data_IF_561350802587
#
_entry.id   IF_561350802587
#
_cell.length_a   1.000
_cell.length_b   1.000
_cell.length_c   1.000
_cell.angle_alpha   90.00
_cell.angle_beta   90.00
_cell.angle_gamma   90.00
#
_symmetry.space_group_name_H-M   'P 1'
#
loop_
_entity.id
_entity.type
_entity.pdbx_description
1 polymer ?
#
# COMPACT_ATOMS: atom_id res chain seq x y z
N UNK A 1 -1.67 -25.46 1.09
CA UNK A 1 -1.76 -25.35 -0.19
C UNK A 1 -0.46 -24.88 0.04
N UNK A 2 0.73 -25.12 -1.27
CA UNK A 2 2.42 -25.00 -1.24
C UNK A 2 2.36 -23.25 -2.40
N UNK A 3 2.65 -22.65 -1.76
CA UNK A 3 2.48 -21.64 -2.70
C UNK A 3 3.82 -20.83 -2.95
N UNK A 4 4.20 -20.35 -4.32
CA UNK A 4 5.81 -20.03 -4.16
C UNK A 4 5.30 -18.09 -4.54
N UNK A 5 5.89 -17.17 -3.54
CA UNK A 5 6.24 -15.74 -4.28
C UNK A 5 7.10 -15.47 -4.89
N UNK A 6 6.99 -14.94 -5.71
CA UNK A 6 8.03 -14.54 -6.68
C UNK A 6 8.43 -13.08 -7.23
N UNK A 7 9.54 -12.94 -6.82
CA UNK A 7 9.93 -11.25 -6.74
C UNK A 7 11.49 -11.09 -7.28
N UNK A 8 11.72 -9.75 -7.72
CA UNK A 8 13.02 -9.64 -7.73
C UNK A 8 13.99 -8.83 -6.90
N UNK A 9 13.25 -8.60 -5.86
CA UNK A 9 13.28 -7.50 -4.24
C UNK A 9 14.37 -8.72 -3.83
N UNK A 10 14.89 -8.32 -2.64
CA UNK A 10 15.79 -8.46 -1.44
C UNK A 10 15.58 -9.62 -1.00
N UNK A 11 16.21 -11.04 -1.70
CA UNK A 11 16.11 -12.22 -0.89
C UNK A 11 17.14 -12.59 0.03
N UNK A 12 17.67 -12.89 1.13
CA UNK A 12 16.41 -12.94 1.79
C UNK A 12 15.39 -12.12 2.60
N UNK A 13 13.82 -11.96 2.30
CA UNK A 13 13.38 -11.11 3.12
C UNK A 13 13.58 -10.90 4.46
N UNK A 14 14.04 -9.24 4.59
CA UNK A 14 14.71 -8.68 6.14
C UNK A 14 13.00 -9.41 7.07
N UNK A 15 13.60 -10.03 8.39
CA UNK A 15 12.29 -9.74 9.30
C UNK A 15 11.66 -8.42 9.90
N UNK A 16 10.29 -8.37 10.57
CA UNK A 16 9.80 -7.36 10.77
C UNK A 16 10.40 -6.33 11.56
N UNK A 17 10.60 -5.30 11.42
CA UNK A 17 11.10 -4.32 11.91
C UNK A 17 12.63 -3.76 11.73
N UNK A 18 13.04 -4.61 10.82
CA UNK A 18 14.36 -4.91 10.12
C UNK A 18 14.61 -3.54 8.93
N UNK A 19 12.93 -3.93 7.89
CA UNK A 19 13.18 -3.59 6.73
C UNK A 19 12.60 -2.07 6.97
N UNK A 20 13.75 -1.75 5.81
CA UNK A 20 13.18 -0.06 5.64
C UNK A 20 12.64 -0.09 4.03
N UNK A 21 13.58 0.77 2.73
CA UNK A 21 12.19 0.61 1.76
C UNK A 21 11.78 -0.47 1.24
N UNK A 22 10.60 -0.50 0.57
CA UNK A 22 10.72 -1.63 -0.25
C UNK A 22 9.62 -2.20 0.01
N UNK A 23 8.44 -1.67 -0.91
CA UNK A 23 6.59 -1.60 -0.40
C UNK A 23 6.35 -3.29 -0.50
N UNK A 24 6.90 -3.51 -2.36
CA UNK A 24 6.40 -5.02 -3.05
C UNK A 24 7.16 -5.79 -1.67
N UNK A 25 8.30 -5.92 -1.58
CA UNK A 25 8.69 -6.85 -0.07
C UNK A 25 8.48 -6.94 1.16
N UNK A 26 7.82 -5.71 1.36
CA UNK A 26 6.65 -5.58 2.26
C UNK A 26 5.89 -6.62 2.55
N UNK A 27 4.81 -6.33 1.03
CA UNK A 27 3.72 -7.15 0.84
C UNK A 27 4.28 -8.58 0.46
N UNK A 28 5.34 -8.89 0.13
CA UNK A 28 5.47 -10.43 -0.30
C UNK A 28 5.35 -10.87 1.04
N UNK A 29 6.56 -10.16 2.41
CA UNK A 29 6.33 -10.50 3.48
C UNK A 29 5.52 -11.21 4.48
N UNK A 30 4.65 -9.56 4.22
CA UNK A 30 3.56 -10.18 5.00
C UNK A 30 2.54 -10.95 4.36
N UNK A 31 2.37 -11.47 3.25
CA UNK A 31 1.64 -12.42 2.56
C UNK A 31 2.23 -13.67 2.98
N UNK A 32 3.76 -13.96 3.37
CA UNK A 32 4.33 -15.52 3.55
C UNK A 32 3.74 -15.26 5.27
N UNK A 33 3.50 -14.43 5.58
CA UNK A 33 3.48 -14.67 7.32
C UNK A 33 2.13 -14.76 7.55
N UNK A 34 1.26 -14.08 7.19
CA UNK A 34 -0.42 -14.80 7.12
C UNK A 34 -0.89 -15.63 6.13
N UNK A 35 -0.99 -15.95 5.24
CA UNK A 35 -0.67 -17.44 4.57
C UNK A 35 -0.46 -18.55 5.15
N UNK A 36 0.46 -18.46 6.26
CA UNK A 36 1.54 -19.58 7.15
C UNK A 36 0.80 -19.62 8.25
N UNK A 37 -0.16 -18.58 8.84
CA UNK A 37 -0.88 -19.05 9.72
C UNK A 37 -2.42 -18.88 9.45
N UNK A 38 -2.24 -19.20 8.45
CA UNK A 38 -4.08 -19.67 7.50
C UNK A 38 -3.65 -21.57 7.30
N UNK A 39 -2.32 -21.87 7.34
CA UNK A 39 -2.16 -23.05 7.28
C UNK A 39 -1.23 -23.49 5.71
N UNK A 40 -0.97 -22.59 5.14
CA UNK A 40 -0.17 -22.54 3.97
C UNK A 40 1.36 -23.10 4.12
N UNK A 41 1.93 -23.88 3.07
CA UNK A 41 3.35 -23.62 3.38
C UNK A 41 4.00 -22.67 1.97
N UNK A 42 4.59 -21.23 2.44
CA UNK A 42 4.79 -20.52 1.38
C UNK A 42 6.36 -20.25 1.20
N UNK A 43 6.62 -20.34 0.28
CA UNK A 43 8.54 -19.75 0.07
C UNK A 43 8.21 -18.71 -0.61
N UNK A 44 9.69 -18.03 -0.77
CA UNK A 44 9.68 -16.27 -1.66
C UNK A 44 11.35 -16.89 -2.13
N UNK A 45 11.23 -16.71 -3.81
CA UNK A 45 12.18 -17.01 -4.65
C UNK A 45 12.01 -16.18 -5.54
N UNK A 46 13.24 -16.15 -6.27
CA UNK A 46 13.58 -15.51 -7.70
C UNK A 46 13.30 -16.52 -8.87
N UNK A 47 13.09 -15.62 -9.97
CA UNK A 47 12.37 -16.78 -10.93
C UNK A 47 13.72 -17.67 -11.74
N UNK A 48 14.73 -17.52 -11.48
CA UNK A 48 15.79 -18.92 -11.44
C UNK A 48 15.52 -19.91 -10.68
N UNK A 49 15.45 -19.80 -9.30
CA UNK A 49 15.59 -20.92 -8.34
C UNK A 49 13.86 -22.18 -8.78
N UNK A 50 13.19 -21.52 -9.89
CA UNK A 50 12.42 -22.20 -9.86
C UNK A 50 11.96 -23.09 -10.91
N UNK A 51 13.43 -23.00 -11.67
CA UNK A 51 13.43 -24.12 -12.98
C UNK A 51 13.56 -25.77 -12.41
N UNK A 52 12.64 -26.33 -12.82
CA UNK A 52 12.76 -28.06 -12.43
C UNK A 52 12.09 -28.01 -11.46
N UNK A 53 11.82 -26.78 -10.78
CA UNK A 53 10.93 -27.64 -9.34
C UNK A 53 9.35 -26.55 -9.29
N UNK A 54 9.34 -26.09 -9.80
CA UNK A 54 8.13 -25.07 -9.93
C UNK A 54 6.81 -26.00 -9.71
N UNK A 55 6.36 -27.42 -10.38
CA UNK A 55 5.56 -28.39 -10.20
C UNK A 55 5.47 -28.73 -8.71
N UNK A 56 6.44 -28.23 -7.84
CA UNK A 56 6.01 -28.71 -6.49
C UNK A 56 5.18 -27.42 -6.23
N UNK A 57 4.91 -26.29 -6.69
CA UNK A 57 3.72 -25.54 -5.98
C UNK A 57 2.24 -25.89 -6.52
N UNK A 58 1.61 -25.53 -6.10
CA UNK A 58 0.41 -25.26 -6.12
C UNK A 58 -0.34 -23.93 -6.83
N UNK A 59 0.80 -23.10 -6.48
CA UNK A 59 0.50 -22.02 -7.41
C UNK A 59 1.79 -21.06 -6.98
N UNK A 60 2.07 -20.60 -7.95
CA UNK A 60 3.11 -19.18 -8.41
C UNK A 60 2.55 -18.30 -8.51
N UNK A 61 3.12 -17.17 -7.18
CA UNK A 61 2.07 -15.93 -7.23
C UNK A 61 3.29 -14.91 -7.45
N UNK A 62 3.00 -14.34 -8.58
CA UNK A 62 4.20 -12.99 -9.14
C UNK A 62 3.88 -11.77 -9.07
N UNK A 63 5.07 -11.28 -8.25
CA UNK A 63 5.05 -9.55 -8.08
C UNK A 63 5.11 -8.50 -9.19
N UNK A 64 5.69 -8.85 -9.99
CA UNK A 64 6.34 -7.84 -11.56
C UNK A 64 5.53 -8.25 -12.67
N UNK A 65 5.41 -7.38 -13.75
CA UNK A 65 4.05 -7.71 -14.88
C UNK A 65 5.74 -8.30 -15.73
N UNK A 66 7.40 -7.94 -15.40
CA UNK A 66 7.76 -8.55 -16.75
C UNK A 66 8.21 -10.18 -15.72
N UNK A 67 8.55 -10.37 -14.83
CA UNK A 67 8.50 -11.38 -14.10
C UNK A 67 7.55 -12.68 -14.81
N UNK A 68 6.48 -12.01 -14.81
CA UNK A 68 4.76 -12.43 -15.30
C UNK A 68 5.12 -13.27 -16.04
N UNK A 69 5.77 -12.26 -17.24
CA UNK A 69 5.82 -12.32 -18.56
C UNK A 69 6.93 -13.65 -19.04
N UNK A 70 7.48 -13.72 -18.51
CA UNK A 70 8.68 -14.73 -18.20
C UNK A 70 8.28 -16.04 -17.63
N UNK A 71 7.78 -16.00 -16.51
CA UNK A 71 6.51 -17.21 -16.27
C UNK A 71 6.33 -17.91 -17.36
N UNK A 72 5.34 -16.99 -17.84
CA UNK A 72 4.51 -17.42 -19.20
C UNK A 72 5.41 -17.72 -20.33
N UNK A 73 6.26 -17.15 -20.74
CA UNK A 73 7.42 -17.97 -21.99
C UNK A 73 8.11 -19.43 -21.05
N UNK A 74 8.41 -19.46 -20.15
CA UNK A 74 8.52 -20.83 -19.60
C UNK A 74 7.52 -21.60 -19.23
N UNK A 75 6.29 -21.71 -19.83
CA UNK A 75 5.35 -22.68 -19.56
C UNK A 75 5.13 -22.66 -18.21
N UNK A 76 5.24 -21.24 -17.20
CA UNK A 76 4.46 -21.59 -15.65
C UNK A 76 3.80 -20.77 -15.46
N UNK A 77 2.13 -21.64 -15.09
CA UNK A 77 1.26 -21.06 -14.31
C UNK A 77 1.55 -20.09 -13.39
N UNK A 78 0.63 -18.88 -13.46
CA UNK A 78 1.18 -17.97 -12.48
C UNK A 78 -0.54 -17.17 -12.09
N UNK A 79 -0.18 -16.48 -10.11
CA UNK A 79 -0.68 -15.42 -10.08
C UNK A 79 -0.28 -14.14 -9.82
N UNK A 80 -0.73 -13.46 -10.70
CA UNK A 80 -0.23 -11.73 -10.53
C UNK A 80 -0.83 -10.55 -9.82
N UNK A 81 0.20 -10.09 -9.50
CA UNK A 81 -0.43 -8.98 -8.24
C UNK A 81 0.13 -7.46 -8.89
N UNK A 82 -0.36 -6.41 -9.26
CA UNK A 82 -0.18 -5.58 -9.53
C UNK A 82 0.27 -4.33 -8.64
N UNK A 83 1.33 -4.11 -8.69
CA UNK A 83 2.43 -2.97 -7.76
C UNK A 83 1.98 -1.78 -8.34
N UNK A 84 1.83 -1.41 -9.29
CA UNK A 84 2.28 -0.36 -10.31
C UNK A 84 0.96 1.05 -10.84
N UNK A 85 1.73 1.96 -10.36
CA UNK A 85 0.95 3.24 -10.33
C UNK A 85 1.43 4.01 -11.91
N UNK A 86 2.69 3.23 -12.41
CA UNK A 86 3.19 4.01 -13.67
C UNK A 86 1.82 3.72 -14.80
N UNK A 87 1.54 2.67 -14.70
CA UNK A 87 0.42 2.20 -15.83
C UNK A 87 -0.90 3.47 -15.58
N UNK A 88 -1.52 3.95 -15.18
CA UNK A 88 -2.30 5.28 -14.98
C UNK A 88 -1.63 6.43 -15.32
N UNK A 89 -0.53 6.70 -14.49
CA UNK A 89 0.30 7.81 -15.10
C UNK A 89 0.31 7.92 -16.60
N UNK A 90 1.03 6.99 -17.11
CA UNK A 90 1.35 6.65 -18.73
C UNK A 90 -0.07 6.63 -19.59
N UNK A 91 -1.19 6.33 -18.77
CA UNK A 91 -2.30 5.96 -19.75
C UNK A 91 -2.37 4.53 -20.77
N UNK A 92 -3.33 4.04 -20.77
CA UNK A 92 -3.88 3.35 -21.86
C UNK A 92 -2.47 2.66 -23.18
N UNK A 93 -2.16 3.81 -23.49
CA UNK A 93 -1.13 3.58 -24.97
C UNK A 93 -0.12 3.23 -24.68
N UNK A 94 0.94 3.71 -23.25
CA UNK A 94 1.74 3.25 -22.83
C UNK A 94 2.37 1.71 -22.83
N UNK A 95 3.44 1.77 -23.00
CA UNK A 95 4.35 0.45 -23.19
C UNK A 95 4.22 -0.57 -21.55
N UNK A 96 4.04 0.26 -20.42
CA UNK A 96 3.64 0.07 -19.31
C UNK A 96 2.33 -1.18 -18.49
N UNK A 97 1.39 -0.10 -19.55
CA UNK A 97 -0.52 -1.17 -19.67
C UNK A 97 -0.27 -1.91 -20.29
N UNK A 98 -0.06 -2.20 -21.49
CA UNK A 98 0.09 -2.72 -22.71
C UNK A 98 1.06 -4.09 -21.94
N UNK A 99 1.62 -4.21 -21.47
CA UNK A 99 3.25 -5.24 -20.52
C UNK A 99 2.01 -5.92 -19.55
N UNK A 100 1.72 -5.12 -18.49
CA UNK A 100 0.67 -5.39 -17.24
C UNK A 100 -0.13 -6.03 -17.80
N UNK A 101 -1.09 -5.14 -18.55
CA UNK A 101 -2.58 -6.14 -19.45
C UNK A 101 -2.09 -7.79 -20.57
N UNK A 102 -1.11 -7.58 -20.69
CA UNK A 102 -1.12 -9.04 -21.34
C UNK A 102 -0.59 -10.09 -20.41
N UNK A 103 0.19 -9.61 -19.02
CA UNK A 103 0.54 -10.25 -17.58
C UNK A 103 -0.68 -11.22 -17.39
N UNK A 104 -2.00 -10.06 -17.32
CA UNK A 104 -2.83 -9.95 -16.52
C UNK A 104 -3.93 -11.42 -17.39
N UNK A 105 -4.08 -10.63 -18.57
CA UNK A 105 -4.73 -11.76 -19.61
C UNK A 105 -3.88 -12.73 -19.57
N UNK A 106 -2.57 -13.32 -19.34
CA UNK A 106 -2.41 -14.51 -19.52
C UNK A 106 -2.04 -15.45 -18.24
N UNK A 107 -2.05 -14.93 -17.08
CA UNK A 107 -2.52 -15.09 -15.58
C UNK A 107 -3.27 -16.13 -15.55
N UNK A 108 -3.54 -17.03 -13.97
CA UNK A 108 -4.64 -17.62 -13.74
C UNK A 108 -5.45 -16.72 -13.58
N UNK A 109 -5.71 -15.60 -12.18
CA UNK A 109 -5.84 -14.24 -11.93
C UNK A 109 -5.11 -13.04 -11.40
N UNK A 110 -5.78 -12.18 -11.69
CA UNK A 110 -4.48 -11.44 -11.24
C UNK A 110 -5.55 -10.41 -10.04
N UNK A 111 -4.70 -9.76 -9.03
CA UNK A 111 -4.95 -8.58 -7.68
C UNK A 111 -4.53 -6.73 -8.36
N UNK A 112 -5.50 -6.47 -7.90
CA UNK A 112 -4.58 -4.79 -7.67
C UNK A 112 -5.04 -4.56 -6.25
N UNK A 113 -4.40 -3.90 -5.53
CA UNK A 113 -4.68 -2.80 -4.39
C UNK A 113 -4.83 -1.84 -4.46
N UNK A 114 -5.59 -1.00 -5.79
CA UNK A 114 -6.10 0.14 -6.21
C UNK A 114 -7.63 -0.12 -6.69
N UNK A 115 -8.85 -0.06 -6.66
CA UNK A 115 -10.02 -0.53 -6.40
C UNK A 115 -10.57 -0.13 -7.83
N UNK A 116 -9.76 1.44 -8.03
CA UNK A 116 -10.32 2.42 -9.52
C UNK A 116 -9.41 1.52 -10.70
N UNK A 117 -7.87 0.68 -10.29
CA UNK A 117 -7.40 -0.03 -11.19
C UNK A 117 -8.03 -1.52 -12.32
N UNK A 118 -9.08 -1.93 -11.29
CA UNK A 118 -10.22 -2.73 -11.77
C UNK A 118 -11.18 -2.24 -12.77
N UNK A 119 -11.80 -0.95 -13.27
CA UNK A 119 -12.23 -0.11 -13.99
C UNK A 119 -11.11 0.33 -15.15
N UNK A 120 -10.17 0.47 -14.88
CA UNK A 120 -9.00 1.14 -15.14
C UNK A 120 -8.66 0.32 -16.70
N UNK A 121 -8.43 -1.07 -16.51
CA UNK A 121 -8.10 -2.58 -16.92
C UNK A 121 -9.43 -2.93 -17.39
N UNK A 122 -10.23 -2.22 -18.16
CA UNK A 122 -11.32 -2.92 -18.48
C UNK A 122 -11.56 -3.97 -19.62
N UNK A 123 -10.04 -4.19 -19.96
CA UNK A 123 -10.23 -5.67 -21.50
C UNK A 123 -10.11 -6.73 -21.00
N UNK A 124 -9.89 -6.72 -19.19
CA UNK A 124 -9.79 -7.84 -18.63
C UNK A 124 -10.72 -8.21 -17.33
N UNK A 125 -11.36 -9.41 -17.47
CA UNK A 125 -11.97 -9.76 -16.49
C UNK A 125 -11.49 -10.63 -15.37
N UNK A 126 -9.95 -10.87 -15.31
CA UNK A 126 -9.51 -11.70 -14.66
C UNK A 126 -8.75 -10.76 -13.20
N UNK A 127 -8.91 -9.28 -13.40
CA UNK A 127 -8.25 -8.28 -12.33
C UNK A 127 -9.59 -8.45 -11.45
N UNK A 128 -8.95 -8.43 -9.90
CA UNK A 128 -9.66 -8.09 -8.69
C UNK A 128 -9.07 -7.21 -7.89
N UNK A 129 -9.87 -6.65 -7.03
CA UNK A 129 -9.56 -6.02 -6.20
C UNK A 129 -9.40 -6.81 -4.82
N UNK A 130 -8.17 -6.80 -4.55
CA UNK A 130 -7.46 -6.81 -2.91
C UNK A 130 -6.84 -5.65 -1.78
N UNK A 131 -7.22 -5.19 -0.90
CA UNK A 131 -7.20 -3.94 -0.45
C UNK A 131 -5.85 -4.21 0.72
N UNK A 132 -4.88 -3.79 0.43
CA UNK A 132 -3.73 -3.58 1.24
C UNK A 132 -3.99 -3.89 2.80
N UNK A 133 -2.99 -4.43 3.68
CA UNK A 133 -3.58 -4.18 5.30
C UNK A 133 -2.05 -3.85 5.89
N UNK A 134 -2.06 -3.97 7.19
CA UNK A 134 -0.97 -3.34 8.01
C UNK A 134 -0.97 -4.74 9.10
N UNK A 135 0.30 -4.52 9.58
CA UNK A 135 0.68 -5.63 10.41
C UNK A 135 0.34 -4.85 11.60
N UNK A 136 -1.32 -5.07 12.12
CA UNK A 136 -1.23 -5.13 13.55
C UNK A 136 -0.85 -5.36 14.62
N UNK A 137 0.15 -6.30 14.91
CA UNK A 137 0.72 -6.59 16.07
C UNK A 137 2.38 -5.81 16.34
N UNK A 138 2.84 -5.19 15.08
CA UNK A 138 3.97 -4.36 14.73
C UNK A 138 3.93 -3.03 14.68
N UNK A 139 2.64 -2.40 14.24
CA UNK A 139 1.80 -1.15 14.08
C UNK A 139 1.11 -0.86 15.15
N UNK A 140 1.19 -0.70 16.59
CA UNK A 140 0.86 -0.61 17.32
C UNK A 140 0.60 0.78 17.97
N UNK A 141 -0.64 1.49 18.50
CA UNK A 141 -0.58 3.10 19.39
C UNK A 141 0.73 3.10 20.70
N UNK A 142 1.11 4.13 20.26
CA UNK A 142 1.99 4.87 21.60
C UNK A 142 1.03 4.80 22.97
N UNK A 143 1.86 3.92 23.85
CA UNK A 143 1.32 4.57 25.45
C UNK A 143 1.31 5.80 26.10
N UNK A 144 2.37 6.74 25.30
CA UNK A 144 2.48 7.97 25.82
C UNK A 144 1.50 8.97 25.64
N UNK A 145 0.90 9.79 26.29
CA UNK A 145 -0.27 10.77 25.74
C UNK A 145 0.41 11.90 25.00
N UNK A 146 -0.21 12.19 24.26
CA UNK A 146 0.42 13.21 23.61
C UNK A 146 -0.40 14.60 24.03
N UNK A 147 0.72 15.64 24.18
CA UNK A 147 0.31 16.54 24.53
C UNK A 147 0.49 17.97 23.58
N UNK A 148 0.96 17.60 22.45
CA UNK A 148 1.24 19.32 20.97
C UNK A 148 0.31 18.13 19.87
N UNK A 149 0.49 18.97 19.11
CA UNK A 149 0.24 18.30 17.57
C UNK A 149 1.11 18.60 16.67
N UNK A 150 1.98 17.27 16.26
CA UNK A 150 2.60 17.21 15.08
C UNK A 150 2.26 16.19 13.79
N UNK A 151 2.76 16.93 12.66
CA UNK A 151 2.53 16.56 11.24
C UNK A 151 3.48 15.86 11.00
N UNK A 152 3.08 14.41 10.04
CA UNK A 152 4.09 13.84 9.91
C UNK A 152 3.31 13.59 8.49
N UNK A 153 4.79 13.38 7.64
CA UNK A 153 4.41 12.67 6.34
C UNK A 153 5.56 11.56 5.66
N UNK A 154 4.89 10.61 5.52
CA UNK A 154 6.26 9.60 5.22
C UNK A 154 5.72 8.84 3.80
N UNK A 155 6.94 9.28 2.65
CA UNK A 155 6.88 9.06 1.18
C UNK A 155 8.14 9.28 0.78
N UNK A 156 8.41 8.22 -0.31
CA UNK A 156 9.39 8.34 -1.16
C UNK A 156 8.64 9.23 -2.60
N UNK A 157 9.92 9.33 -3.32
CA UNK A 157 9.75 10.01 -4.80
C UNK A 157 8.68 10.98 -5.25
N UNK A 158 9.24 11.88 -3.93
CA UNK A 158 8.13 12.95 -4.39
C UNK A 158 8.43 13.77 -5.76
N UNK A 159 9.22 14.19 -5.98
CA UNK A 159 9.70 14.44 -7.33
C UNK A 159 10.66 13.67 -8.11
N UNK A 160 11.02 12.04 -7.43
CA UNK A 160 11.43 11.46 -8.00
C UNK A 160 11.28 10.92 -9.45
N UNK A 161 12.33 10.56 -10.47
CA UNK A 161 11.86 9.71 -11.87
C UNK A 161 11.47 11.16 -12.67
N UNK A 162 10.49 10.94 -13.56
CA UNK A 162 10.25 11.26 -14.77
C UNK A 162 8.73 12.31 -14.51
N UNK A 163 8.29 12.42 -13.28
CA UNK A 163 7.25 13.23 -12.60
C UNK A 163 6.92 14.44 -13.09
N UNK A 164 8.14 14.99 -12.71
CA UNK A 164 8.17 16.10 -12.83
C UNK A 164 7.08 17.53 -11.64
N UNK A 165 6.96 16.93 -11.19
CA UNK A 165 5.91 17.34 -10.37
C UNK A 165 6.10 16.60 -8.78
N UNK A 166 5.39 17.84 -7.58
CA UNK A 166 5.38 17.07 -6.48
C UNK A 166 4.50 16.13 -6.11
N UNK A 167 4.70 14.94 -6.33
CA UNK A 167 3.74 13.63 -6.71
C UNK A 167 3.02 13.61 -5.35
N UNK A 168 3.70 13.87 -4.24
CA UNK A 168 3.44 13.17 -2.85
C UNK A 168 2.85 14.63 -1.80
N UNK A 169 2.75 15.85 -2.53
CA UNK A 169 2.40 16.91 -2.02
C UNK A 169 2.61 17.62 -0.80
N UNK A 170 4.23 17.72 -0.56
CA UNK A 170 5.10 18.08 -0.13
C UNK A 170 4.55 19.38 0.80
N UNK A 171 4.81 20.13 -0.62
CA UNK A 171 4.00 21.56 -0.40
C UNK A 171 3.48 21.80 0.23
N UNK A 172 1.92 21.14 -0.15
CA UNK A 172 0.79 21.49 1.04
C UNK A 172 0.84 20.88 2.21
N UNK A 173 1.80 20.07 2.81
CA UNK A 173 2.06 19.66 3.78
C UNK A 173 2.71 20.99 4.78
N UNK A 174 3.84 21.35 4.55
CA UNK A 174 4.69 22.37 4.97
C UNK A 174 3.57 23.97 5.05
N UNK A 175 2.76 24.01 3.96
CA UNK A 175 1.72 24.96 4.04
C UNK A 175 1.49 25.20 5.37
N UNK A 176 0.50 23.83 5.31
CA UNK A 176 -0.47 23.37 6.24
C UNK A 176 0.33 23.73 7.88
N UNK A 177 1.35 23.02 7.71
CA UNK A 177 2.37 23.53 9.09
C UNK A 177 3.04 24.88 9.26
N UNK A 178 2.94 25.27 8.45
CA UNK A 178 3.41 26.94 8.27
C UNK A 178 2.01 28.19 9.02
N UNK A 179 0.88 27.63 8.37
CA UNK A 179 -0.43 28.17 8.54
C UNK A 179 -1.01 28.00 9.54
N UNK A 180 -0.89 26.79 10.32
CA UNK A 180 -1.08 26.48 11.76
C UNK A 180 0.04 26.56 13.02
N UNK A 181 1.04 26.95 12.72
CA UNK A 181 2.09 27.09 13.10
C UNK A 181 2.71 25.65 14.06
N UNK A 182 2.36 24.33 13.33
CA UNK A 182 2.63 23.42 13.90
C UNK A 182 3.94 22.47 13.31
N UNK A 183 4.76 21.85 14.15
CA UNK A 183 5.81 21.24 14.00
C UNK A 183 5.58 20.18 12.59
N UNK A 184 6.48 19.95 11.75
CA UNK A 184 6.38 18.41 10.81
C UNK A 184 7.25 18.14 10.53
N UNK A 185 7.21 16.65 10.18
CA UNK A 185 8.53 15.60 9.70
C UNK A 185 7.99 15.42 8.51
N UNK A 186 9.29 15.19 7.70
CA UNK A 186 8.98 14.42 6.75
C UNK A 186 9.72 12.99 6.17
N UNK A 187 9.35 12.42 6.03
CA UNK A 187 10.32 10.88 6.20
C UNK A 187 10.32 10.32 4.64
N UNK A 188 11.56 10.68 4.16
CA UNK A 188 11.55 10.17 2.69
C UNK A 188 13.21 9.66 2.22
N UNK A 189 13.27 9.39 0.85
CA UNK A 189 14.76 8.66 0.25
C UNK A 189 15.48 10.38 -0.24
N UNK A 190 16.76 10.55 -0.20
CA UNK A 190 17.58 11.54 -0.85
C UNK A 190 16.53 12.18 -2.21
N UNK A 191 15.74 11.04 -3.06
CA UNK A 191 15.45 12.06 -3.98
C UNK A 191 14.13 13.17 -3.58
N UNK A 192 13.78 13.16 -2.28
CA UNK A 192 13.03 13.97 -1.99
C UNK A 192 13.97 15.01 -1.63
N UNK A 193 15.49 14.93 -1.09
CA UNK A 193 16.14 16.30 -1.27
C UNK A 193 15.96 17.26 -2.41
N UNK A 194 15.84 17.00 -4.03
CA UNK A 194 15.87 17.60 -4.77
C UNK A 194 14.19 18.85 -4.94
N UNK A 195 13.39 18.18 -4.14
CA UNK A 195 12.55 19.03 -4.09
C UNK A 195 12.64 19.98 -3.27
N UNK A 196 13.27 19.95 -1.92
CA UNK A 196 13.89 20.86 -0.88
C UNK A 196 14.81 21.70 -1.38
N UNK A 197 15.57 21.50 -2.72
CA UNK A 197 16.59 21.97 -3.19
C UNK A 197 15.93 23.25 -4.26
N UNK A 198 14.80 22.95 -4.81
CA UNK A 198 13.93 23.53 -5.58
C UNK A 198 13.09 24.78 -5.10
N UNK A 199 12.36 23.96 -3.92
CA UNK A 199 11.16 24.83 -3.43
C UNK A 199 11.96 25.34 -1.69
N UNK A 200 13.30 26.09 -1.94
CA UNK A 200 13.91 26.58 -0.87
C UNK A 200 13.16 27.67 0.30
N UNK A 201 12.09 28.17 -0.34
CA UNK A 201 11.21 29.05 0.06
C UNK A 201 10.34 28.53 1.43
N UNK A 202 10.10 27.07 0.82
CA UNK A 202 9.21 26.51 2.06
C UNK A 202 10.50 25.60 3.03
N UNK A 203 11.35 25.14 2.31
CA UNK A 203 12.67 24.66 3.29
C UNK A 203 12.99 25.02 4.60
N UNK A 204 12.70 26.20 4.41
CA UNK A 204 13.11 27.44 5.51
C UNK A 204 12.32 27.48 6.67
N UNK A 205 11.12 26.67 6.34
CA UNK A 205 10.25 26.72 8.32
C UNK A 205 11.28 25.96 9.45
N UNK A 206 11.30 26.50 9.74
CA UNK A 206 11.88 26.64 11.28
C UNK A 206 11.52 25.27 12.21
N UNK A 207 10.01 25.12 12.01
CA UNK A 207 10.05 23.43 12.43
C UNK A 207 9.89 22.40 11.70
N UNK A 208 10.01 22.51 10.66
CA UNK A 208 10.07 21.36 9.27
C UNK A 208 11.37 20.76 9.73
N UNK A 209 11.28 19.51 10.56
CA UNK A 209 12.31 18.48 10.22
C UNK A 209 12.18 17.73 8.93
N UNK A 210 13.43 17.08 8.22
CA UNK A 210 14.06 16.41 7.58
C UNK A 210 14.48 14.93 7.71
N UNK A 211 13.58 14.04 7.22
CA UNK A 211 14.39 12.37 7.75
C UNK A 211 15.20 12.03 6.25
N UNK A 212 15.57 12.95 5.52
CA UNK A 212 15.93 11.98 3.82
C UNK A 212 17.00 10.89 4.23
N UNK A 213 16.29 9.93 4.39
CA UNK A 213 16.73 8.72 4.47
C UNK A 213 15.06 7.74 4.90
N UNK A 214 15.78 6.46 4.15
CA UNK A 214 14.66 4.89 4.57
C UNK A 214 15.21 4.63 6.00
N UNK A 215 13.75 5.49 6.73
CA UNK A 215 14.19 4.20 8.03
C UNK A 215 13.92 2.60 8.14
N UNK A 216 14.36 1.96 9.08
CA UNK A 216 14.29 0.71 9.35
C UNK A 216 12.27 0.88 9.55
N UNK A 217 11.72 -0.02 9.67
CA UNK A 217 10.36 -0.34 10.34
C UNK A 217 10.42 0.12 11.57
N UNK A 218 11.27 -0.42 12.25
CA UNK A 218 11.19 -0.31 14.04
C UNK A 218 11.37 1.47 14.50
N UNK A 219 12.35 2.16 13.72
CA UNK A 219 12.64 3.37 13.59
C UNK A 219 11.42 4.21 12.90
N UNK A 220 10.99 3.64 11.53
CA UNK A 220 9.13 4.23 11.19
C UNK A 220 8.21 4.10 12.51
N UNK A 221 8.23 3.27 12.93
CA UNK A 221 6.94 2.70 14.57
C UNK A 221 7.15 3.82 15.43
N UNK A 222 8.24 3.87 15.73
CA UNK A 222 9.26 4.92 16.53
C UNK A 222 8.60 6.30 16.22
N UNK A 223 8.65 6.88 15.02
CA UNK A 223 8.69 7.91 14.39
C UNK A 223 7.04 8.38 14.47
N UNK A 224 6.69 7.38 14.43
CA UNK A 224 4.68 7.55 14.11
C UNK A 224 4.38 7.09 15.86
N UNK A 225 4.77 7.04 16.72
CA UNK A 225 4.67 7.68 18.05
C UNK A 225 5.19 8.48 18.12
N UNK A 226 6.12 9.18 17.79
CA UNK A 226 6.31 10.75 18.14
C UNK A 226 5.45 11.77 17.61
N UNK A 227 4.16 11.34 16.59
CA UNK A 227 3.46 12.20 15.98
C UNK A 227 2.49 11.89 16.32
N UNK A 228 1.25 13.21 15.77
CA UNK A 228 -0.39 12.69 15.97
C UNK A 228 -1.17 13.19 15.06
N UNK A 229 -0.27 13.79 13.99
CA UNK A 229 -1.13 13.20 12.57
C UNK A 229 -0.42 13.36 11.40
N UNK A 230 -1.09 12.48 10.60
CA UNK A 230 -0.50 11.98 9.57
C UNK A 230 -0.97 12.51 8.47
N UNK A 231 -0.12 13.28 7.49
CA UNK A 231 -0.36 14.09 5.95
C UNK A 231 -0.41 13.02 4.83
N UNK A 232 -1.28 12.75 4.09
CA UNK A 232 -1.12 12.42 2.97
C UNK A 232 -1.61 13.06 1.34
N UNK A 233 -1.24 14.26 0.79
CA UNK A 233 -1.90 14.52 -0.16
C UNK A 233 -1.53 14.43 -1.58
N UNK A 234 -0.85 13.16 -1.59
CA UNK A 234 -0.48 12.49 -2.95
C UNK A 234 -1.50 12.69 -4.21
N UNK A 235 -0.68 12.53 -5.40
CA UNK A 235 -1.93 12.97 -6.74
C UNK A 235 -1.78 11.51 -7.46
N UNK A 236 -0.76 10.36 -6.55
CA UNK A 236 -1.09 9.24 -7.50
C UNK A 236 -0.65 8.03 -6.70
N UNK A 237 -1.13 6.92 -6.51
CA UNK A 237 -0.57 6.00 -5.70
C UNK A 237 -1.17 4.95 -6.06
N UNK A 238 -0.22 3.63 -6.47
CA UNK A 238 -0.20 2.27 -6.49
C UNK A 238 -1.36 1.29 -5.41
N UNK A 239 -1.73 1.82 -4.48
CA UNK A 239 -2.56 1.01 -3.63
C UNK A 239 -3.71 2.04 -3.22
N UNK A 240 -4.88 1.90 -2.64
CA UNK A 240 -5.70 2.65 -1.74
C UNK A 240 -6.47 1.71 -0.92
N UNK A 241 -6.14 1.93 0.18
CA UNK A 241 -5.64 2.77 0.70
C UNK A 241 -4.10 1.63 0.63
N UNK A 242 -2.80 2.85 1.34
CA UNK A 242 -1.54 2.57 0.48
C UNK A 242 -1.07 2.36 1.92
N UNK A 243 0.10 1.79 2.14
CA UNK A 243 0.66 0.92 3.48
C UNK A 243 0.93 1.89 4.59
N UNK A 244 1.40 3.35 3.79
CA UNK A 244 1.63 4.32 5.19
C UNK A 244 0.56 5.08 5.89
N UNK A 245 -0.55 4.91 5.26
CA UNK A 245 -1.67 4.94 5.58
C UNK A 245 -2.70 4.20 6.34
N UNK A 246 -2.02 2.94 6.35
CA UNK A 246 -2.45 1.44 7.08
C UNK A 246 -1.79 1.81 8.27
N UNK A 247 -0.49 2.23 7.86
CA UNK A 247 0.69 2.11 9.47
C UNK A 247 0.21 2.94 10.13
N UNK A 248 0.09 4.38 9.58
CA UNK A 248 -0.53 5.70 10.15
C UNK A 248 -1.99 5.18 10.97
N UNK A 249 -2.71 4.69 10.57
CA UNK A 249 -4.32 4.28 11.19
C UNK A 249 -3.97 2.69 12.21
N UNK A 250 -3.31 1.94 12.08
CA UNK A 250 -2.66 1.01 13.11
C UNK A 250 -2.16 1.42 14.16
N UNK A 251 -1.14 2.85 14.26
CA UNK A 251 -0.88 3.56 15.44
C UNK A 251 -1.84 4.75 15.89
N UNK A 252 -2.71 4.51 15.38
CA UNK A 252 -3.94 5.84 16.01
C UNK A 252 -3.23 7.32 15.32
N UNK A 253 -2.78 7.48 14.55
CA UNK A 253 -2.65 8.54 13.68
C UNK A 253 -4.21 8.43 12.85
N UNK A 254 -4.84 9.79 13.06
CA UNK A 254 -5.87 10.73 12.91
C UNK A 254 -5.05 11.24 10.81
N UNK A 255 -5.80 11.11 10.22
CA UNK A 255 -5.53 11.17 8.59
C UNK A 255 -6.32 12.13 8.10
N UNK A 256 -4.84 13.04 7.33
CA UNK A 256 -5.92 14.12 6.25
C UNK A 256 -5.24 13.76 5.35
N UNK A 257 -5.93 12.89 3.90
CA UNK A 257 -5.31 12.26 2.60
C UNK A 257 -5.98 12.04 1.65
N UNK A 258 -5.99 12.58 0.47
CA UNK A 258 -6.19 11.65 -1.13
C UNK A 258 -6.67 10.06 -1.01
N UNK A 259 -7.63 9.97 -1.02
CA UNK A 259 -8.31 8.43 -1.33
C UNK A 259 -9.46 8.18 -2.21
N UNK A 260 -8.88 6.91 -3.06
CA UNK A 260 -10.02 6.77 -4.07
C UNK A 260 -10.70 5.36 -3.90
N UNK A 261 -10.19 5.03 -2.74
CA UNK A 261 -10.69 3.30 -2.31
C UNK A 261 -12.21 3.51 -2.18
N UNK A 262 -13.09 2.51 -1.89
CA UNK A 262 -14.44 2.29 -1.18
C UNK A 262 -14.57 1.84 0.36
N UNK A 263 -13.47 1.37 0.83
CA UNK A 263 -13.06 0.93 2.00
C UNK A 263 -13.25 1.80 2.88
N UNK A 264 -13.98 2.38 3.84
CA UNK A 264 -14.10 2.60 4.93
C UNK A 264 -12.40 2.87 6.03
N UNK A 265 -12.01 4.28 6.33
CA UNK A 265 -10.80 4.14 6.80
C UNK A 265 -11.59 4.41 7.97
N UNK A 266 -11.77 4.33 9.14
CA UNK A 266 -11.48 5.32 10.41
C UNK A 266 -10.24 6.09 10.34
N UNK A 267 -10.74 7.71 11.04
CA UNK A 267 -9.55 8.46 11.02
C UNK A 267 -8.97 9.16 9.87
N UNK A 268 -9.70 8.63 8.77
CA UNK A 268 -9.53 9.17 7.68
C UNK A 268 -10.45 10.18 7.07
N UNK A 269 -9.57 11.73 7.37
CA UNK A 269 -10.66 13.07 6.64
C UNK A 269 -9.99 13.15 5.10
N UNK A 270 -11.21 12.51 4.16
CA UNK A 270 -10.60 12.64 2.97
C UNK A 270 -10.50 14.02 2.39
N UNK A 271 -9.42 14.34 1.52
CA UNK A 271 -9.34 15.57 0.42
C UNK A 271 -10.31 15.57 -0.24
N UNK A 272 -10.93 16.88 -0.86
CA UNK A 272 -11.58 16.52 -1.96
C UNK A 272 -11.17 17.47 -2.93
N UNK A 273 -10.21 17.83 -2.68
CA UNK A 273 -9.13 18.82 -3.23
C UNK A 273 -7.81 18.48 -3.11
N UNK A 274 -6.60 18.32 -4.13
CA UNK A 274 -5.44 18.92 -3.80
C UNK A 274 -5.24 20.25 -3.24
N UNK A 275 -5.69 21.07 -1.98
CA UNK A 275 -4.92 22.25 -2.21
C UNK A 275 -4.54 22.39 -0.60
N UNK A 276 -3.70 23.53 -0.25
CA UNK A 276 -3.41 23.89 1.38
C UNK A 276 -4.51 24.14 2.00
N UNK A 277 -5.45 24.68 1.05
CA UNK A 277 -6.85 25.16 2.61
C UNK A 277 -7.65 24.04 2.86
N UNK A 278 -7.16 23.10 1.72
CA UNK A 278 -8.34 21.70 1.95
C UNK A 278 -7.43 21.20 3.29
N UNK A 279 -5.92 20.89 2.96
CA UNK A 279 -5.55 20.24 3.95
C UNK A 279 -5.54 21.01 5.16
N UNK A 280 -5.46 22.10 5.30
CA UNK A 280 -5.81 23.08 6.91
C UNK A 280 -6.92 22.36 7.03
N UNK A 281 -8.24 22.57 6.45
CA UNK A 281 -9.72 22.72 7.00
C UNK A 281 -9.84 21.18 7.24
N UNK A 282 -9.52 20.03 7.05
CA UNK A 282 -9.13 18.76 7.41
C UNK A 282 -8.84 18.43 8.80
N UNK A 283 -6.86 19.51 8.86
CA UNK A 283 -6.49 19.35 10.13
C UNK A 283 -7.11 19.73 11.18
N UNK A 284 -7.67 20.86 11.02
CA UNK A 284 -8.68 21.56 11.62
C UNK A 284 -9.52 20.42 12.74
N UNK A 285 -10.10 19.88 11.50
CA UNK A 285 -11.63 18.93 12.14
C UNK A 285 -10.88 17.75 12.70
N UNK A 286 -9.77 17.56 12.82
CA UNK A 286 -9.06 16.35 13.45
C UNK A 286 -8.42 16.89 14.73
N UNK A 287 -7.85 18.28 14.80
CA UNK A 287 -7.42 18.21 16.20
C UNK A 287 -8.61 18.76 17.22
N UNK A 288 -9.72 19.52 16.16
CA UNK A 288 -11.03 19.76 17.42
C UNK A 288 -11.65 18.47 17.74
N UNK A 289 -11.55 16.93 17.53
CA UNK A 289 -12.01 16.16 17.95
C UNK A 289 -11.22 14.90 17.84
N UNK A 290 -9.53 15.36 18.17
CA UNK A 290 -8.71 14.46 18.18
C UNK A 290 -8.62 13.50 19.42
N UNK A 291 -8.68 13.44 20.85
CA UNK A 291 -8.96 12.05 21.75
C UNK A 291 -10.32 11.03 21.23
N UNK A 292 -11.44 11.41 20.76
CA UNK A 292 -12.17 10.70 20.68
C UNK A 292 -12.20 9.68 19.20
N UNK A 293 -11.21 10.09 18.32
CA UNK A 293 -10.72 9.81 17.45
C UNK A 293 -9.73 8.97 17.54
N UNK A 294 -9.13 9.47 18.11
CA UNK A 294 -7.83 7.89 18.68
C UNK A 294 -8.35 7.07 19.60
N UNK A 295 -9.39 7.51 20.21
CA UNK A 295 -10.22 6.59 20.84
C UNK A 295 -10.54 4.97 19.93
N UNK A 296 -11.52 5.79 19.53
CA UNK A 296 -12.52 4.81 18.30
C UNK A 296 -11.11 3.53 17.11
N UNK A 297 -10.35 5.00 16.41
CA UNK A 297 -9.23 4.11 15.62
C UNK A 297 -8.91 2.75 16.67
N UNK A 298 -8.27 3.18 17.59
CA UNK A 298 -7.66 1.90 19.08
C UNK A 298 -8.29 0.64 18.61
N UNK A 299 -9.81 1.45 18.89
CA UNK A 299 -10.44 0.22 19.12
C UNK A 299 -11.03 -1.18 17.64
N UNK A 300 -10.40 -0.55 17.13
CA UNK A 300 -11.08 -0.87 15.66
C UNK A 300 -9.49 -1.41 14.68
N UNK A 301 -8.67 -1.28 15.10
CA UNK A 301 -7.01 -1.32 14.44
C UNK A 301 -7.11 -2.41 13.90
N UNK A 302 -7.64 -4.11 14.73
CA UNK A 302 -7.37 -5.29 13.86
C UNK A 302 -8.22 -5.23 13.04
N UNK A 303 -8.80 -4.99 12.81
CA UNK A 303 -9.54 -4.99 10.94
C UNK A 303 -8.69 -4.80 9.77
N UNK A 304 -7.80 -4.44 9.99
CA UNK A 304 -6.60 -3.50 9.09
C UNK A 304 -5.58 -4.96 9.18
N UNK A 305 -5.88 -6.22 9.48
CA UNK A 305 -4.68 -6.71 9.86
C UNK A 305 -4.52 -7.56 8.04
N UNK A 306 -3.19 -7.94 8.36
CA UNK A 306 -2.98 -8.84 6.85
C UNK A 306 -3.86 -9.76 7.35
N UNK A 307 -4.11 -10.93 8.01
CA UNK A 307 -5.05 -11.69 7.98
C UNK A 307 -5.97 -11.90 7.45
N UNK A 308 -7.14 -10.63 7.33
CA UNK A 308 -7.83 -10.59 6.77
C UNK A 308 -7.88 -10.71 5.04
N UNK A 309 -7.14 -9.72 4.56
CA UNK A 309 -6.67 -9.51 3.55
C UNK A 309 -6.37 -11.02 2.56
N UNK A 310 -5.20 -11.73 3.68
CA UNK A 310 -4.71 -13.19 3.28
C UNK A 310 -6.10 -14.59 3.14
N UNK A 311 -6.75 -13.98 4.24
CA UNK A 311 -7.72 -15.13 4.31
C UNK A 311 -8.89 -14.92 2.92
N UNK A 312 -9.03 -13.57 2.00
CA UNK A 312 -9.58 -13.65 0.79
C UNK A 312 -8.89 -14.01 -0.25
N UNK A 313 -7.56 -14.07 -0.64
CA UNK A 313 -6.74 -14.63 -1.08
C UNK A 313 -6.32 -15.78 -1.08
N UNK A 314 -6.29 -16.71 0.18
CA UNK A 314 -6.21 -18.35 -0.03
C UNK A 314 -7.80 -19.18 -0.27
N UNK A 315 -8.78 -17.68 0.20
CA UNK A 315 -10.09 -18.32 -0.81
C UNK A 315 -10.44 -18.71 -2.35
N UNK A 316 -9.69 -17.03 -2.43
CA UNK A 316 -9.38 -17.07 -4.20
C UNK A 316 -8.53 -18.24 -4.51
N UNK A 317 -7.34 -18.86 -4.08
CA UNK A 317 -6.53 -19.91 -4.56
C UNK A 317 -7.32 -21.13 -4.50
N UNK A 318 -8.26 -21.25 -3.54
CA UNK A 318 -9.15 -22.84 -2.93
C UNK A 318 -9.75 -22.88 -3.99
N UNK A 319 -10.86 -21.79 -5.18
CA UNK A 319 -11.81 -22.03 -5.51
C UNK A 319 -10.86 -22.14 -7.27
N UNK A 320 -9.77 -21.50 -7.17
CA UNK A 320 -9.51 -22.15 -8.35
C UNK A 320 -9.02 -23.59 -8.35
N UNK A 321 -8.42 -23.87 -7.43
CA UNK A 321 -7.83 -25.21 -7.14
C UNK A 321 -9.16 -26.22 -7.22
N UNK A 322 -10.36 -25.98 -6.97
CA UNK A 322 -11.26 -27.14 -6.97
C UNK A 322 -11.92 -26.92 -8.66
N UNK A 323 -11.80 -25.99 -9.64
CA UNK A 323 -12.10 -25.77 -11.09
C UNK A 323 -11.26 -26.30 -11.99
N UNK A 324 -11.28 -27.30 -12.79
CA UNK A 324 -10.16 -27.78 -13.21
C UNK A 324 -10.24 -26.92 -15.45
N UNK A 325 -11.61 -26.32 -15.02
CA UNK A 325 -11.79 -25.58 -15.91
C UNK A 325 -12.38 -23.91 -15.37
N UNK A 326 -11.56 -22.93 -15.75
CA UNK A 326 -11.46 -21.63 -14.88
C UNK A 326 -12.62 -20.66 -16.12
N UNK A 327 -13.58 -20.17 -15.19
CA UNK A 327 -14.48 -19.27 -15.54
C UNK A 327 -14.37 -18.03 -14.64
N UNK A 328 -13.85 -17.03 -15.61
CA UNK A 328 -14.08 -15.92 -14.59
C UNK A 328 -15.09 -15.21 -14.00
N UNK A 329 -16.61 -15.71 -14.38
CA UNK A 329 -17.71 -15.32 -14.24
C UNK A 329 -18.26 -16.05 -12.61
N UNK A 330 -17.84 -17.59 -12.62
CA UNK A 330 -17.65 -18.20 -11.29
C UNK A 330 -16.78 -17.04 -10.19
N UNK A 331 -15.97 -17.15 -10.16
CA UNK A 331 -15.09 -16.28 -9.57
C UNK A 331 -16.02 -15.19 -8.63
N UNK A 332 -16.37 -14.03 -9.65
CA UNK A 332 -17.01 -12.52 -9.58
C UNK A 332 -18.31 -13.10 -9.20
N UNK A 333 -19.02 -14.08 -8.93
CA UNK A 333 -20.56 -14.81 -8.72
C UNK A 333 -19.99 -14.39 -7.11
N UNK A 334 -19.09 -15.79 -6.79
CA UNK A 334 -19.24 -16.05 -5.50
C UNK A 334 -18.53 -14.98 -4.43
N UNK A 335 -17.28 -14.05 -5.35
CA UNK A 335 -16.59 -13.26 -4.18
C UNK A 335 -17.85 -11.79 -4.43
N UNK A 336 -18.44 -11.66 -5.45
CA UNK A 336 -19.20 -10.16 -5.14
C UNK A 336 -20.12 -10.58 -3.69
N UNK A 337 -20.53 -11.77 -3.51
CA UNK A 337 -21.02 -12.15 -2.23
C UNK A 337 -20.77 -12.18 -0.51
N UNK A 338 -19.29 -12.43 -1.12
CA UNK A 338 -18.18 -12.34 0.24
C UNK A 338 -18.34 -10.83 0.64
N UNK A 339 -17.67 -9.84 -0.50
CA UNK A 339 -17.73 -8.29 0.19
C UNK A 339 -19.33 -8.04 1.02
N UNK A 340 -20.20 -8.51 0.51
CA UNK A 340 -21.86 -7.87 1.05
C UNK A 340 -22.18 -8.32 1.92
N UNK A 341 -21.45 -9.61 2.32
CA UNK A 341 -21.70 -10.01 4.12
C UNK A 341 -20.78 -9.59 5.05
N UNK A 342 -20.06 -9.02 4.99
CA UNK A 342 -18.68 -8.12 5.84
C UNK A 342 -19.54 -6.89 5.88
N UNK A 343 -19.83 -6.37 5.31
CA UNK A 343 -20.57 -4.83 5.87
C UNK A 343 -22.11 -4.65 6.50
N UNK A 344 -22.41 -6.37 7.07
CA UNK A 344 -23.53 -6.64 7.74
C UNK A 344 -23.06 -6.47 9.63
N UNK A 345 -21.49 -6.72 9.42
CA UNK A 345 -20.92 -6.86 11.47
C UNK A 345 -20.46 -5.52 10.96
#
# INVERSE_FOLDING_TARGET
>A
MKICQVTTGMIPVRPVGEMGWGAVEKIVREYKIALEKLGHEVDIKHLNELDGIWQEYDFVHCHMGNLALELDRKGIPYVFSLHDHHTEHYGKDSYCFKHNLEAMKKSIFAITHAEYLVDFFDDTDKLFYLSHAVNTSFFIPSDTKKTEHKLLMVANNGLAGDYGYDRKGFRYGIETAQALDLPITIVGTDANQRFFDIHKDIAQYPKLNLVARNPTENELLQIYHDHTIFLHPSMLEAGHPNLTLLEAASCGLPMAATYRGSKKIFGLFKLNEITSNEVILRVKEIIDSYDDIVIKMNSIREQYDWIHTCKTLSNMYYAVSQFHNFDSATIKGKYTNVYNTTEKL
#
